data_IF_904889004464
#
_entry.id   IF_904889004464
#
_cell.length_a   1.000
_cell.length_b   1.000
_cell.length_c   1.000
_cell.angle_alpha   90.00
_cell.angle_beta   90.00
_cell.angle_gamma   90.00
#
_symmetry.space_group_name_H-M   'P 1'
#
loop_
_entity.id
_entity.type
_entity.pdbx_description
1 polymer ?
#
# COMPACT_ATOMS: atom_id res chain seq x y z
N UNK A 1 -12.05 5.38 -12.89
CA UNK A 1 -10.79 4.47 -12.96
C UNK A 1 -9.62 4.77 -11.97
N UNK A 2 -9.39 6.20 -12.33
CA UNK A 2 -8.13 6.64 -10.82
C UNK A 2 -8.90 6.49 -9.69
N UNK A 3 -10.26 6.85 -9.10
CA UNK A 3 -10.76 6.62 -8.29
C UNK A 3 -10.85 5.36 -7.77
N UNK A 4 -10.95 4.29 -8.82
CA UNK A 4 -10.88 2.54 -8.44
C UNK A 4 -10.00 2.51 -8.13
N UNK A 5 -8.59 2.65 -8.13
CA UNK A 5 -7.30 2.18 -8.30
C UNK A 5 -6.64 3.20 -7.29
N UNK A 6 -6.85 4.08 -6.90
CA UNK A 6 -6.97 4.62 -5.27
C UNK A 6 -7.23 3.77 -4.08
N UNK A 7 -8.94 3.88 -4.74
CA UNK A 7 -9.19 2.58 -3.82
C UNK A 7 -8.70 1.61 -3.22
N UNK A 8 -8.59 0.85 -4.43
CA UNK A 8 -7.43 -0.88 -4.12
C UNK A 8 -6.84 -0.66 -3.35
N UNK A 9 -5.80 0.54 -3.99
CA UNK A 9 -4.32 0.45 -3.55
C UNK A 9 -4.37 0.87 -1.44
N UNK A 10 -5.36 2.23 -1.47
CA UNK A 10 -5.98 1.61 -0.14
C UNK A 10 -5.85 0.60 1.37
N UNK A 11 -7.39 -0.05 0.14
CA UNK A 11 -7.31 -1.53 0.76
C UNK A 11 -5.68 -2.33 1.11
N UNK A 12 -5.30 -2.45 -0.40
CA UNK A 12 -4.16 -3.20 -0.30
C UNK A 12 -3.41 -2.72 1.05
N UNK A 13 -2.57 -1.33 1.26
CA UNK A 13 -1.74 -0.92 1.97
C UNK A 13 -2.39 -1.25 3.44
N UNK A 14 -3.77 -1.09 3.58
CA UNK A 14 -4.54 -0.93 4.70
C UNK A 14 -4.21 -2.80 5.60
N UNK A 15 -4.17 -3.82 4.24
CA UNK A 15 -4.18 -4.57 5.25
C UNK A 15 -2.27 -5.37 5.27
N UNK A 16 -1.51 -4.69 4.36
CA UNK A 16 -0.02 -4.76 4.79
C UNK A 16 0.50 -3.92 5.79
N UNK A 17 -0.51 -2.90 6.18
CA UNK A 17 -0.42 -2.40 7.63
C UNK A 17 -0.48 -2.97 8.61
N UNK A 18 -1.60 -3.70 8.59
CA UNK A 18 -2.57 -4.51 10.14
C UNK A 18 -1.28 -5.97 10.06
N UNK A 19 -0.97 -6.01 9.02
CA UNK A 19 -0.23 -7.30 9.27
C UNK A 19 1.34 -6.99 9.99
N UNK A 20 1.97 -6.23 8.96
CA UNK A 20 3.68 -5.86 9.51
C UNK A 20 3.18 -4.13 10.99
N UNK A 21 2.04 -3.47 11.06
CA UNK A 21 2.23 -3.03 12.51
C UNK A 21 0.89 -3.26 13.26
N UNK A 22 0.46 -4.23 13.34
CA UNK A 22 -0.87 -4.59 14.09
C UNK A 22 -1.27 -3.80 15.33
N UNK A 23 -0.31 -3.26 16.21
CA UNK A 23 -0.05 -2.17 17.25
C UNK A 23 -1.13 -1.08 17.14
N UNK A 24 -0.61 -0.62 15.46
CA UNK A 24 -1.09 0.82 14.92
C UNK A 24 -2.67 1.57 14.98
N UNK A 25 -3.01 2.40 15.79
CA UNK A 25 -4.11 2.56 15.76
C UNK A 25 -4.91 2.59 14.32
N UNK A 26 -6.33 2.79 14.40
CA UNK A 26 -7.26 2.91 12.83
C UNK A 26 -7.03 4.07 12.41
N UNK A 27 -7.01 5.10 13.40
CA UNK A 27 -6.42 6.61 12.68
C UNK A 27 -5.16 7.18 12.05
N UNK A 28 -4.42 6.62 13.03
CA UNK A 28 -2.46 6.56 12.64
C UNK A 28 -2.55 5.95 11.01
N UNK A 29 -3.05 5.06 10.96
CA UNK A 29 -2.86 3.95 9.62
C UNK A 29 -3.61 4.67 8.72
N UNK A 30 -4.72 5.49 8.89
CA UNK A 30 -5.44 5.91 7.92
C UNK A 30 -4.56 6.81 7.59
N UNK A 31 -4.35 7.86 8.15
CA UNK A 31 -3.51 9.46 8.20
C UNK A 31 -2.20 8.63 7.36
N UNK A 32 -1.34 7.85 7.85
CA UNK A 32 -0.52 7.12 6.69
C UNK A 32 -0.81 6.78 5.69
N UNK A 33 -1.64 5.69 5.05
CA UNK A 33 -2.16 5.91 3.85
C UNK A 33 -2.29 6.70 3.50
N UNK A 34 -3.54 7.78 3.74
CA UNK A 34 -3.57 9.19 2.47
C UNK A 34 -2.43 9.67 2.96
N UNK A 35 -1.36 10.16 3.09
CA UNK A 35 -0.32 10.82 3.24
C UNK A 35 0.37 10.09 2.03
N UNK A 36 0.50 8.73 1.87
CA UNK A 36 0.85 7.92 1.15
C UNK A 36 0.29 8.04 -0.44
N UNK A 37 -1.22 7.88 -0.54
CA UNK A 37 -1.92 8.02 -1.73
C UNK A 37 -2.21 9.77 -2.45
N UNK A 38 -1.97 10.46 -1.12
CA UNK A 38 -1.46 11.93 -1.88
C UNK A 38 -0.33 12.31 -3.04
N UNK A 39 0.39 12.17 -3.65
CA UNK A 39 0.45 12.24 -4.65
C UNK A 39 0.16 12.30 -5.99
N UNK A 40 -0.69 10.65 -5.75
CA UNK A 40 -1.33 10.03 -6.55
C UNK A 40 -2.63 10.74 -6.95
N UNK A 41 -3.32 11.56 -5.75
CA UNK A 41 -4.92 12.33 -5.72
C UNK A 41 -4.43 13.50 -6.12
N UNK A 42 -3.63 13.94 -5.75
CA UNK A 42 -3.81 15.57 -5.79
C UNK A 42 -4.17 16.36 -7.46
N UNK A 43 -5.24 16.74 -7.49
CA UNK A 43 -5.37 17.64 -9.14
C UNK A 43 -4.26 18.66 -9.11
N UNK A 44 -3.66 18.64 -8.28
CA UNK A 44 -2.15 19.90 -8.23
C UNK A 44 -0.94 19.29 -8.97
N UNK A 45 -0.65 17.96 -9.04
CA UNK A 45 0.38 17.04 -9.31
C UNK A 45 0.11 17.04 -11.25
N UNK A 46 0.84 16.85 -11.59
CA UNK A 46 1.37 16.84 -12.51
C UNK A 46 1.00 15.42 -13.25
N UNK A 47 -0.12 14.73 -14.28
CA UNK A 47 -0.57 13.84 -14.54
C UNK A 47 0.42 12.48 -14.81
N UNK A 48 1.65 12.86 -15.11
CA UNK A 48 2.76 11.51 -14.74
C UNK A 48 3.24 11.71 -13.44
N UNK A 49 3.41 12.64 -12.50
CA UNK A 49 3.56 12.56 -11.52
C UNK A 49 2.68 11.53 -10.75
N UNK A 50 1.42 11.82 -10.84
CA UNK A 50 -0.10 10.90 -10.66
C UNK A 50 0.30 9.35 -10.86
N UNK A 51 0.64 9.29 -12.39
CA UNK A 51 0.91 7.80 -12.58
C UNK A 51 2.19 7.67 -11.93
N UNK A 52 3.01 7.38 -12.08
CA UNK A 52 4.59 7.74 -11.27
C UNK A 52 4.54 7.29 -9.90
N UNK A 53 3.82 7.72 -9.47
CA UNK A 53 3.45 7.62 -7.95
C UNK A 53 2.20 6.27 -7.55
N UNK A 54 1.71 6.24 -8.65
CA UNK A 54 0.94 4.81 -8.26
C UNK A 54 1.41 3.66 -8.86
N UNK A 55 2.13 3.74 -9.62
CA UNK A 55 2.95 2.50 -10.12
C UNK A 55 3.96 2.20 -9.23
N UNK A 56 4.50 3.63 -8.35
CA UNK A 56 5.49 3.04 -7.01
C UNK A 56 4.56 2.67 -6.33
N UNK A 57 3.53 2.64 -5.69
CA UNK A 57 2.75 2.05 -4.50
C UNK A 57 2.10 0.75 -5.06
N UNK A 58 1.94 0.66 -6.31
CA UNK A 58 1.57 -0.89 -6.80
C UNK A 58 2.75 -1.75 -6.56
N UNK A 59 4.24 -1.34 -6.92
CA UNK A 59 5.30 -2.02 -6.77
C UNK A 59 5.59 -2.47 -4.93
N UNK A 60 5.70 -1.50 -4.33
CA UNK A 60 5.90 -1.57 -3.25
C UNK A 60 5.01 -2.49 -2.18
N UNK A 61 3.48 -2.56 -2.56
CA UNK A 61 2.53 -3.50 -2.27
C UNK A 61 2.64 -5.16 -2.89
N UNK A 62 3.42 -4.80 -4.43
CA UNK A 62 3.91 -6.17 -4.89
C UNK A 62 5.02 -6.65 -3.97
N UNK A 63 6.35 -5.83 -3.90
CA UNK A 63 7.31 -6.53 -3.04
C UNK A 63 7.27 -6.70 -2.05
N UNK A 64 6.18 -5.89 -0.93
CA UNK A 64 5.56 -6.72 0.35
C UNK A 64 4.91 -7.47 0.23
N UNK A 65 4.27 -7.99 -1.25
CA UNK A 65 3.88 -9.36 -0.78
C UNK A 65 4.10 -10.62 -1.11
N UNK A 66 5.51 -10.05 -2.59
CA UNK A 66 6.82 -10.97 -2.37
C UNK A 66 7.53 -11.52 -1.71
N UNK A 67 7.71 -10.73 -0.56
CA UNK A 67 8.48 -10.84 1.02
C UNK A 67 7.70 -11.49 1.60
N UNK A 68 6.52 -11.55 1.84
CA UNK A 68 5.96 -12.40 2.56
C UNK A 68 5.66 -13.90 1.44
N UNK A 69 6.88 -14.46 0.79
CA UNK A 69 7.29 -15.79 1.16
C UNK A 69 7.08 -16.53 2.74
N UNK A 70 6.50 -17.00 3.45
CA UNK A 70 6.68 -17.07 5.26
C UNK A 70 7.94 -18.19 3.99
N UNK A 71 9.09 -18.04 5.42
CA UNK A 71 9.98 -19.50 5.26
C UNK A 71 9.36 -20.45 4.90
N UNK A 72 9.48 -21.52 4.06
CA UNK A 72 8.92 -22.71 3.92
C UNK A 72 9.47 -23.36 5.08
N UNK A 73 8.61 -23.29 6.22
CA UNK A 73 8.61 -24.10 8.17
C UNK A 73 8.57 -25.14 7.39
N UNK A 74 9.96 -25.81 7.16
CA UNK A 74 9.36 -27.42 7.29
C UNK A 74 8.63 -27.97 8.46
N UNK A 75 7.94 -28.23 8.10
CA UNK A 75 6.29 -29.04 9.36
C UNK A 75 6.63 -30.56 8.65
N UNK A 76 7.49 -30.73 9.95
CA UNK A 76 8.05 -31.87 10.70
C UNK A 76 9.16 -32.33 10.26
N UNK A 77 10.67 -33.06 10.56
CA UNK A 77 10.80 -33.68 12.06
C UNK A 77 11.59 -33.89 13.06
#
# INVERSE_FOLDING_TARGET
MQADTLWWLFGALWRLSREARPGLSATERRADIEALIEPARSASNPPALQAAAIVALFEAVLIASLGWVPPLVPQGE
#
